data_IF_614776668434
#
_entry.id   IF_614776668434
#
_cell.length_a   1.000
_cell.length_b   1.000
_cell.length_c   1.000
_cell.angle_alpha   90.00
_cell.angle_beta   90.00
_cell.angle_gamma   90.00
#
_symmetry.space_group_name_H-M   'P 1'
#
loop_
_entity.id
_entity.type
_entity.pdbx_description
1 polymer ?
#
# COMPACT_ATOMS: atom_id res chain seq x y z
N UNK A 1 15.62 -14.69 22.18
CA UNK A 1 15.29 -14.20 20.93
C UNK A 1 13.79 -15.03 21.03
N UNK A 2 12.78 -14.02 21.64
CA UNK A 2 11.26 -14.30 21.17
C UNK A 2 10.79 -14.10 19.88
N UNK A 3 10.08 -14.64 18.98
CA UNK A 3 9.51 -14.50 18.47
C UNK A 3 8.10 -14.59 18.82
N UNK A 4 7.77 -13.17 18.63
CA UNK A 4 6.34 -12.86 19.04
C UNK A 4 5.33 -13.45 17.97
N UNK A 5 4.59 -14.35 18.04
CA UNK A 5 3.47 -14.59 17.39
C UNK A 5 2.60 -13.75 16.07
N UNK A 6 2.93 -13.08 15.47
CA UNK A 6 1.95 -12.05 14.86
C UNK A 6 0.34 -13.26 14.63
N UNK A 7 -0.24 -12.24 15.67
CA UNK A 7 -1.82 -12.34 15.35
C UNK A 7 -2.09 -12.52 13.70
N UNK A 8 -3.07 -13.51 13.62
CA UNK A 8 -3.99 -12.84 12.23
C UNK A 8 -3.60 -11.90 11.54
N UNK A 9 -3.04 -12.38 10.79
CA UNK A 9 -2.77 -10.44 9.74
C UNK A 9 -4.15 -9.78 9.35
N UNK A 10 -4.44 -8.86 9.93
CA UNK A 10 -6.07 -7.75 9.39
C UNK A 10 -6.19 -8.13 7.90
N UNK A 11 -7.04 -8.68 7.33
CA UNK A 11 -7.30 -8.55 5.61
C UNK A 11 -6.52 -7.16 5.32
N UNK A 12 -5.89 -7.57 4.65
CA UNK A 12 -5.15 -6.40 3.25
C UNK A 12 -5.69 -6.94 1.98
N UNK A 13 -5.87 -5.10 1.25
CA UNK A 13 -5.82 -5.06 0.40
C UNK A 13 -4.76 -4.77 -0.53
N UNK A 14 -4.33 -5.18 -1.72
CA UNK A 14 -3.56 -4.72 -2.36
C UNK A 14 -3.68 -3.35 -3.22
N UNK A 15 -3.20 -2.23 -2.76
CA UNK A 15 -3.09 -1.33 -3.50
C UNK A 15 -2.21 -1.13 -4.39
N UNK A 16 -2.39 -1.19 -5.70
CA UNK A 16 -1.28 -0.43 -7.01
C UNK A 16 -1.40 0.88 -7.17
N UNK A 17 -0.36 1.43 -7.48
CA UNK A 17 0.55 2.53 -7.77
C UNK A 17 0.82 2.75 -8.89
N UNK A 18 1.55 2.13 -9.41
CA UNK A 18 1.94 2.03 -10.76
C UNK A 18 1.93 0.56 -11.62
N UNK A 19 2.15 0.52 -13.30
CA UNK A 19 2.29 -0.19 -13.93
C UNK A 19 3.30 0.36 -14.75
N UNK A 20 4.46 -0.84 -15.14
CA UNK A 20 5.68 -0.20 -16.12
C UNK A 20 5.96 -1.60 -16.71
N UNK A 21 6.77 -1.06 -17.96
CA UNK A 21 7.11 -2.34 -18.99
C UNK A 21 8.44 -2.78 -17.82
N UNK A 22 9.28 -2.02 -17.65
CA UNK A 22 10.59 -2.40 -17.06
C UNK A 22 10.55 -2.09 -15.54
N UNK A 23 11.22 -3.29 -14.51
CA UNK A 23 11.11 -2.82 -13.41
C UNK A 23 11.85 -1.70 -12.75
N UNK A 24 10.99 -1.02 -11.66
CA UNK A 24 11.51 -0.17 -11.01
C UNK A 24 12.98 0.15 -10.64
N UNK A 25 13.58 0.32 -10.19
CA UNK A 25 15.14 0.80 -9.52
C UNK A 25 14.48 0.44 -7.94
N UNK A 26 15.41 -0.88 -7.48
CA UNK A 26 15.36 -1.39 -6.04
C UNK A 26 15.53 -0.25 -5.01
N UNK A 27 16.65 0.67 -5.00
CA UNK A 27 16.69 1.73 -4.05
C UNK A 27 15.83 2.76 -3.90
N UNK A 28 15.22 3.52 -5.52
CA UNK A 28 14.30 4.15 -5.43
C UNK A 28 12.59 3.60 -5.34
N UNK A 29 12.48 2.34 -5.19
CA UNK A 29 10.93 1.66 -4.92
C UNK A 29 11.20 1.80 -3.53
N UNK A 30 12.63 1.42 -2.75
CA UNK A 30 12.57 1.54 -1.13
C UNK A 30 12.69 3.11 -0.30
N UNK A 31 13.34 3.76 -1.23
CA UNK A 31 12.95 5.49 -0.84
C UNK A 31 11.35 6.48 -0.96
N UNK A 32 10.63 5.44 -2.18
CA UNK A 32 9.67 5.35 -1.93
C UNK A 32 8.65 5.84 -1.43
N UNK A 33 7.59 6.77 -0.81
CA UNK A 33 6.89 6.67 -0.29
C UNK A 33 5.15 5.74 -0.58
N UNK A 34 4.15 4.89 -0.15
CA UNK A 34 3.29 4.33 -0.37
C UNK A 34 2.10 5.48 0.50
N UNK A 35 1.10 4.47 0.88
CA UNK A 35 0.21 4.42 1.94
C UNK A 35 0.79 4.36 3.37
N UNK A 36 0.34 5.30 4.34
CA UNK A 36 1.46 5.58 5.62
C UNK A 36 1.02 4.69 6.65
N UNK A 37 -0.37 3.74 6.33
CA UNK A 37 -0.19 2.58 6.99
C UNK A 37 -0.25 1.31 6.43
N UNK A 38 0.62 1.90 5.18
CA UNK A 38 0.66 0.45 3.86
C UNK A 38 1.77 -0.29 4.52
N UNK A 39 2.26 -1.47 4.17
CA UNK A 39 3.38 -2.00 4.23
C UNK A 39 4.73 -1.44 3.49
N UNK A 40 5.78 -2.15 3.06
CA UNK A 40 6.51 -1.71 2.34
C UNK A 40 6.13 -1.98 0.66
N UNK A 41 6.55 -1.22 -0.25
CA UNK A 41 6.32 -1.09 -1.92
C UNK A 41 6.93 -2.20 -1.95
N UNK A 42 6.44 -3.16 -3.10
CA UNK A 42 6.83 -4.45 -3.63
C UNK A 42 6.39 -4.38 -5.18
N UNK A 43 7.31 -4.87 -5.91
CA UNK A 43 6.90 -5.13 -7.14
C UNK A 43 6.17 -6.12 -7.56
N UNK A 44 4.92 -6.62 -8.11
CA UNK A 44 4.23 -7.93 -8.83
C UNK A 44 4.56 -7.78 -10.31
N UNK A 45 4.81 -8.64 -10.53
CA UNK A 45 5.06 -9.59 -11.85
C UNK A 45 3.70 -9.48 -12.45
N UNK A 46 3.21 -9.54 -13.60
CA UNK A 46 2.03 -9.61 -14.48
C UNK A 46 2.41 -9.73 -16.10
N UNK A 47 2.50 -11.29 -16.03
CA UNK A 47 3.30 -10.97 -18.03
C UNK A 47 4.54 -10.37 -18.02
N UNK A 48 4.18 -9.43 -19.24
CA UNK A 48 5.48 -8.45 -19.57
C UNK A 48 5.13 -6.94 -18.84
N UNK A 49 4.19 -6.97 -17.79
CA UNK A 49 3.82 -6.22 -16.89
C UNK A 49 5.01 -6.14 -15.52
N UNK A 50 4.80 -5.15 -14.57
CA UNK A 50 5.42 -5.23 -13.53
C UNK A 50 4.74 -3.63 -12.86
N UNK A 51 4.09 -4.38 -11.52
CA UNK A 51 2.89 -3.12 -10.75
C UNK A 51 3.93 -2.81 -9.66
N UNK A 52 3.85 -1.61 -8.97
CA UNK A 52 4.40 -1.46 -7.72
C UNK A 52 3.17 -1.74 -7.12
N UNK A 53 3.11 -2.54 -5.66
CA UNK A 53 1.98 -1.94 -4.89
C UNK A 53 2.65 -2.20 -3.76
N UNK A 54 2.00 -2.19 -2.84
CA UNK A 54 1.60 -1.83 -1.54
C UNK A 54 0.26 -3.19 -0.80
N UNK A 55 0.86 -3.91 -0.18
CA UNK A 55 -0.19 -4.18 0.64
C UNK A 55 -0.89 -3.17 2.12
N UNK A 56 -2.05 -2.75 1.87
CA UNK A 56 -2.74 -1.76 3.14
C UNK A 56 -3.76 -2.20 3.90
N UNK A 57 -3.81 -1.87 5.03
CA UNK A 57 -5.50 -2.68 6.06
C UNK A 57 -6.58 -2.31 5.01
N UNK A 58 -7.26 -3.52 4.61
CA UNK A 58 -8.80 -3.04 4.45
C UNK A 58 -9.63 -2.23 5.14
N UNK A 59 -9.74 -2.03 6.16
CA UNK A 59 -10.25 -1.41 7.34
C UNK A 59 -10.03 0.74 6.56
N UNK A 60 -8.96 0.81 5.91
CA UNK A 60 -8.89 2.31 5.62
C UNK A 60 -9.97 2.18 4.24
N UNK A 61 -10.54 1.26 3.55
CA UNK A 61 -10.61 1.21 2.24
C UNK A 61 -12.71 1.31 2.56
N UNK A 62 -12.92 1.31 3.72
CA UNK A 62 -14.52 0.70 4.15
C UNK A 62 -14.98 2.42 3.51
N UNK A 63 -16.60 1.98 4.08
CA UNK A 63 -17.35 2.84 3.80
C UNK A 63 -17.13 4.43 4.93
N UNK A 64 -17.26 3.80 6.26
CA UNK A 64 -17.34 4.57 7.41
C UNK A 64 -15.33 5.99 7.17
N UNK A 65 -13.88 4.63 7.10
CA UNK A 65 -13.30 5.56 6.65
C UNK A 65 -13.21 6.14 5.55
N UNK A 66 -13.93 5.95 4.47
CA UNK A 66 -14.02 7.02 3.21
C UNK A 66 -14.83 8.28 3.73
N UNK A 67 -15.87 8.19 4.61
CA UNK A 67 -16.67 9.27 5.12
C UNK A 67 -16.35 10.50 5.90
N UNK A 68 -15.31 9.40 6.93
CA UNK A 68 -14.65 10.24 7.94
C UNK A 68 -13.44 10.88 7.57
N UNK A 69 -12.83 10.29 6.08
CA UNK A 69 -11.56 11.57 5.50
C UNK A 69 -12.22 12.29 4.70
N UNK A 70 -13.25 12.25 3.97
CA UNK A 70 -14.32 13.17 3.20
C UNK A 70 -14.89 14.39 4.11
N UNK A 71 -15.09 14.15 5.44
CA UNK A 71 -15.44 15.28 6.51
C UNK A 71 -13.84 16.02 6.61
N UNK A 72 -12.99 15.34 6.56
CA UNK A 72 -11.41 16.40 6.94
C UNK A 72 -11.02 17.03 5.77
N UNK A 73 -11.29 18.09 5.18
CA UNK A 73 -10.78 19.10 4.18
C UNK A 73 -9.49 18.84 4.33
N UNK A 74 -8.58 18.70 5.26
CA UNK A 74 -6.78 18.86 5.07
C UNK A 74 -6.31 17.97 5.03
N UNK A 75 -7.07 16.43 4.55
CA UNK A 75 -6.73 15.26 4.34
C UNK A 75 -6.88 15.35 2.83
N UNK A 76 -7.68 16.43 1.85
CA UNK A 76 -7.93 16.24 0.99
C UNK A 76 -7.21 17.23 0.05
N UNK A 77 -6.74 17.85 0.47
CA UNK A 77 -5.96 19.21 0.03
C UNK A 77 -4.44 18.99 -0.03
N UNK A 78 -4.01 17.62 -0.05
CA UNK A 78 -2.82 17.52 0.31
C UNK A 78 -2.11 17.15 -1.32
#
# INVERSE_FOLDING_TARGET
MSASAAGPAAPALVCAFAVTRTPPDPAGLAAARGHEEGGALRVLRAGDLCLVVQDVPAALFGEEALTERLNRPEDLER
#
